data_IF_385602463233
#
_entry.id   IF_385602463233
#
_cell.length_a   1.000
_cell.length_b   1.000
_cell.length_c   1.000
_cell.angle_alpha   90.00
_cell.angle_beta   90.00
_cell.angle_gamma   90.00
#
_symmetry.space_group_name_H-M   'P 1'
#
loop_
_entity.id
_entity.type
_entity.pdbx_description
1 polymer ?
#
# COMPACT_ATOMS: atom_id res chain seq x y z
N UNK A 1 -23.70 2.29 -11.23
CA UNK A 1 -24.45 1.94 -9.50
C UNK A 1 -23.38 1.01 -8.97
N UNK A 2 -22.66 0.77 -7.76
CA UNK A 2 -21.59 0.36 -7.36
C UNK A 2 -22.15 -1.07 -6.68
N UNK A 3 -21.40 -2.18 -6.54
CA UNK A 3 -21.82 -2.79 -5.98
C UNK A 3 -21.91 -3.39 -4.62
N UNK A 4 -21.76 -2.19 -3.89
CA UNK A 4 -22.04 -1.88 -2.73
C UNK A 4 -23.74 -2.00 -2.15
N UNK A 5 -24.39 -1.75 -3.39
CA UNK A 5 -25.41 -1.14 -3.21
C UNK A 5 -26.36 -2.59 -3.40
N UNK A 6 -25.90 -3.68 -4.11
CA UNK A 6 -25.88 -4.89 -4.83
C UNK A 6 -26.59 -5.76 -3.55
N UNK A 7 -25.65 -5.59 -2.85
CA UNK A 7 -25.24 -6.71 -1.49
C UNK A 7 -26.42 -5.92 -0.60
N UNK A 8 -26.84 -4.89 -0.54
CA UNK A 8 -27.16 -4.64 0.37
C UNK A 8 -28.82 -4.22 0.29
N UNK A 9 -29.07 -4.52 -1.46
CA UNK A 9 -30.42 -4.92 -1.76
C UNK A 9 -30.95 -6.60 -1.86
N UNK A 10 -29.54 -7.71 -1.60
CA UNK A 10 -29.77 -8.59 -1.40
C UNK A 10 -30.28 -8.69 0.17
N UNK A 11 -29.69 -8.14 0.93
CA UNK A 11 -30.19 -8.05 2.63
C UNK A 11 -31.08 -7.67 2.65
N UNK A 12 -31.62 -6.46 2.25
CA UNK A 12 -32.82 -6.19 1.91
C UNK A 12 -34.52 -6.70 1.46
N UNK A 13 -33.73 -7.71 0.31
CA UNK A 13 -34.96 -9.29 0.16
C UNK A 13 -35.16 -10.13 1.14
N UNK A 14 -34.77 -10.35 2.29
CA UNK A 14 -35.48 -10.91 3.29
C UNK A 14 -36.13 -10.19 4.56
N UNK A 15 -36.33 -9.05 4.05
CA UNK A 15 -37.16 -8.44 5.03
C UNK A 15 -38.54 -8.35 4.52
N UNK A 16 -39.50 -8.97 4.34
CA UNK A 16 -40.68 -8.91 4.07
C UNK A 16 -41.89 -8.53 5.44
N UNK A 17 -42.59 -8.05 5.50
CA UNK A 17 -42.86 -7.37 6.52
C UNK A 17 -44.05 -8.37 7.37
N UNK A 18 -43.94 -8.42 8.33
CA UNK A 18 -45.45 -8.96 9.63
C UNK A 18 -45.16 -8.32 10.88
N UNK A 19 -46.79 -7.47 10.01
CA UNK A 19 -47.23 -6.61 11.03
C UNK A 19 -47.24 -7.26 12.38
N UNK A 20 -46.99 -6.84 13.74
CA UNK A 20 -47.21 -6.55 15.12
C UNK A 20 -47.16 -5.22 15.81
N UNK A 21 -48.40 -5.09 16.39
CA UNK A 21 -48.60 -3.73 17.32
C UNK A 21 -48.10 -3.64 18.42
N UNK A 22 -46.99 -2.63 18.13
CA UNK A 22 -46.42 -2.53 19.66
C UNK A 22 -46.26 -1.08 20.01
N UNK A 23 -47.11 -0.26 20.11
CA UNK A 23 -46.56 1.19 21.02
C UNK A 23 -46.00 0.91 22.12
N UNK A 24 -45.08 1.31 22.26
CA UNK A 24 -44.93 1.38 23.80
C UNK A 24 -43.63 2.35 24.02
N UNK A 25 -43.63 3.31 24.63
CA UNK A 25 -42.73 4.67 25.16
C UNK A 25 -41.18 4.48 25.49
N UNK A 26 -40.40 5.66 25.39
CA UNK A 26 -39.00 6.36 25.50
C UNK A 26 -39.13 5.62 27.39
N UNK A 27 -37.75 5.50 27.83
CA UNK A 27 -37.41 5.53 28.70
C UNK A 27 -37.65 4.08 29.62
N UNK A 28 -37.80 2.46 28.87
CA UNK A 28 -37.19 1.63 29.78
C UNK A 28 -36.20 0.97 28.87
N UNK A 29 -34.88 0.31 29.61
CA UNK A 29 -33.89 -0.39 29.02
C UNK A 29 -34.67 -2.02 28.81
N UNK A 30 -35.02 -1.96 27.76
CA UNK A 30 -35.41 -3.52 27.21
C UNK A 30 -34.30 -4.88 27.56
N UNK A 31 -34.27 -5.41 28.45
CA UNK A 31 -33.52 -6.47 27.97
C UNK A 31 -34.94 -7.43 27.56
N UNK A 32 -34.32 -7.35 26.53
CA UNK A 32 -34.89 -7.41 25.50
C UNK A 32 -34.64 -9.08 24.72
N UNK A 33 -35.01 -10.12 25.09
CA UNK A 33 -34.57 -11.12 25.05
C UNK A 33 -35.95 -11.94 23.89
N UNK A 34 -35.77 -11.22 22.73
CA UNK A 34 -37.06 -11.84 21.83
C UNK A 34 -36.10 -12.87 21.09
N UNK A 35 -36.81 -13.81 20.14
CA UNK A 35 -36.54 -15.13 19.80
C UNK A 35 -35.38 -14.18 18.33
N UNK A 36 -35.76 -13.69 17.84
CA UNK A 36 -34.89 -13.13 16.90
C UNK A 36 -33.80 -11.68 16.84
N UNK A 37 -33.15 -11.36 18.43
CA UNK A 37 -32.64 -10.99 19.17
C UNK A 37 -32.86 -8.94 19.67
N UNK A 38 -32.38 -8.82 20.28
CA UNK A 38 -32.53 -7.40 20.53
C UNK A 38 -32.74 -6.38 19.23
N UNK A 39 -33.51 -5.67 19.28
CA UNK A 39 -33.70 -4.43 18.22
C UNK A 39 -34.11 -3.39 18.97
N UNK A 40 -33.48 -1.83 18.83
CA UNK A 40 -33.93 -0.88 19.90
C UNK A 40 -33.00 0.02 19.42
N UNK A 41 -33.71 1.53 19.29
CA UNK A 41 -33.31 2.89 18.87
C UNK A 41 -31.76 2.82 19.69
N UNK A 42 -31.29 2.64 20.79
CA UNK A 42 -30.01 2.85 21.26
C UNK A 42 -30.34 1.45 22.19
N UNK A 43 -28.88 1.08 22.09
CA UNK A 43 -28.37 -0.45 22.97
C UNK A 43 -27.46 0.12 23.70
N UNK A 44 -27.07 -0.19 25.26
CA UNK A 44 -26.28 -0.04 25.96
C UNK A 44 -26.26 -1.26 26.70
N UNK A 45 -24.95 -1.72 26.97
CA UNK A 45 -24.50 -2.75 28.18
C UNK A 45 -24.11 -3.86 26.87
N UNK A 46 -24.69 -4.96 27.33
CA UNK A 46 -25.30 -6.16 27.04
C UNK A 46 -25.80 -7.10 26.07
N UNK A 47 -26.01 -7.15 24.69
CA UNK A 47 -26.92 -7.52 24.23
C UNK A 47 -26.28 -8.74 23.00
N UNK A 48 -27.48 -9.78 23.42
CA UNK A 48 -27.10 -11.19 22.58
C UNK A 48 -28.03 -11.61 21.89
N UNK A 49 -28.18 -12.39 21.05
CA UNK A 49 -29.14 -12.77 19.94
C UNK A 49 -28.74 -13.23 18.45
N UNK A 50 -29.98 -13.55 17.71
CA UNK A 50 -29.60 -14.01 16.33
C UNK A 50 -29.42 -12.55 15.63
N UNK A 51 -30.08 -11.85 15.72
CA UNK A 51 -29.11 -10.32 15.30
C UNK A 51 -29.42 -9.42 16.11
N UNK A 52 -28.38 -8.55 16.60
CA UNK A 52 -28.30 -7.62 17.25
C UNK A 52 -28.45 -6.43 16.26
N UNK A 53 -29.42 -5.38 16.51
CA UNK A 53 -29.98 -3.97 15.73
C UNK A 53 -30.11 -2.85 16.54
N UNK A 54 -29.22 -2.05 16.31
CA UNK A 54 -29.25 -1.05 17.04
C UNK A 54 -29.84 0.66 15.57
N UNK A 55 -31.03 1.44 15.81
CA UNK A 55 -31.00 1.98 14.75
C UNK A 55 -30.95 4.08 14.84
N UNK A 56 -29.88 3.57 16.01
CA UNK A 56 -28.85 5.01 16.92
C UNK A 56 -27.36 4.91 17.45
N UNK A 57 -27.41 3.74 18.21
CA UNK A 57 -26.07 3.93 18.51
C UNK A 57 -25.92 2.61 19.41
N UNK A 58 -24.94 1.42 19.14
CA UNK A 58 -24.84 0.12 20.19
C UNK A 58 -23.29 0.73 20.77
N UNK A 59 -23.37 0.59 22.10
CA UNK A 59 -22.24 0.36 23.19
C UNK A 59 -22.44 -0.28 23.79
N UNK A 60 -21.37 -1.41 24.34
CA UNK A 60 -20.80 -2.35 25.03
C UNK A 60 -20.75 -3.56 24.72
N UNK A 61 -21.16 -4.54 24.43
CA UNK A 61 -21.22 -5.91 24.42
C UNK A 61 -21.89 -6.44 23.33
N UNK A 62 -21.80 -6.75 21.90
CA UNK A 62 -22.73 -6.81 21.13
C UNK A 62 -22.62 -8.14 20.28
N UNK A 63 -23.48 -9.34 20.81
CA UNK A 63 -23.18 -10.55 20.70
C UNK A 63 -24.42 -11.26 19.64
N UNK A 64 -24.00 -11.20 18.27
CA UNK A 64 -25.04 -11.49 16.57
C UNK A 64 -24.72 -12.33 16.36
N UNK A 65 -25.21 -13.93 16.91
CA UNK A 65 -24.55 -15.12 16.06
C UNK A 65 -24.86 -15.16 14.41
N UNK A 66 -25.21 -14.62 13.40
CA UNK A 66 -25.39 -13.95 12.85
C UNK A 66 -25.47 -12.55 12.43
N UNK A 67 -25.73 -11.46 12.63
CA UNK A 67 -25.70 -10.14 12.23
C UNK A 67 -25.43 -9.04 13.86
N UNK A 68 -24.47 -8.33 13.31
CA UNK A 68 -24.41 -6.98 14.25
C UNK A 68 -24.66 -5.83 13.79
N UNK A 69 -25.97 -4.83 13.24
CA UNK A 69 -26.17 -3.88 12.98
C UNK A 69 -26.25 -3.05 13.59
N UNK A 70 -25.66 -1.54 12.96
CA UNK A 70 -25.90 -0.26 13.86
C UNK A 70 -25.94 0.68 12.79
N UNK A 71 -27.71 1.47 12.74
CA UNK A 71 -27.50 2.71 11.34
C UNK A 71 -26.85 3.90 12.03
N UNK A 72 -26.25 3.72 13.23
CA UNK A 72 -25.54 4.77 13.69
C UNK A 72 -24.01 4.18 14.41
N UNK A 73 -23.64 4.92 15.46
CA UNK A 73 -21.89 4.40 16.05
C UNK A 73 -22.47 3.20 16.66
N UNK A 74 -21.37 2.44 16.59
CA UNK A 74 -20.97 1.02 17.65
C UNK A 74 -19.70 1.10 18.22
N UNK A 75 -19.79 1.15 19.39
CA UNK A 75 -18.49 1.48 20.67
C UNK A 75 -18.73 0.34 21.50
N UNK A 76 -17.15 -0.54 21.41
CA UNK A 76 -17.16 -1.42 22.46
C UNK A 76 -16.80 -3.01 22.02
N UNK A 77 -17.61 -4.26 22.18
CA UNK A 77 -17.06 -5.38 21.48
C UNK A 77 -17.99 -5.36 20.66
N UNK A 78 -17.96 -5.42 19.36
CA UNK A 78 -19.15 -5.95 18.14
C UNK A 78 -18.92 -7.08 17.52
N UNK A 79 -19.21 -8.13 17.87
CA UNK A 79 -19.54 -9.87 17.64
C UNK A 79 -20.22 -9.89 16.57
N UNK A 80 -20.42 -10.23 14.71
CA UNK A 80 -21.38 -10.79 14.08
C UNK A 80 -20.89 -12.06 13.42
N UNK A 81 -21.68 -13.16 13.95
CA UNK A 81 -21.16 -14.33 13.43
C UNK A 81 -21.16 -14.92 11.83
N UNK A 82 -21.96 -13.79 11.16
CA UNK A 82 -21.60 -13.74 9.72
C UNK A 82 -21.23 -12.30 9.10
N UNK A 83 -21.95 -11.25 9.70
CA UNK A 83 -21.44 -10.43 9.41
C UNK A 83 -21.71 -9.32 10.36
N UNK A 84 -20.92 -7.76 10.30
CA UNK A 84 -20.80 -6.68 11.44
C UNK A 84 -21.06 -5.85 10.30
N UNK A 85 -22.37 -4.86 10.30
CA UNK A 85 -22.48 -3.90 9.55
C UNK A 85 -22.54 -2.49 10.38
N UNK A 86 -22.15 -1.38 10.28
CA UNK A 86 -22.47 -0.03 10.41
C UNK A 86 -22.49 0.93 9.92
N UNK A 87 -23.37 1.80 9.91
CA UNK A 87 -23.55 3.20 9.19
C UNK A 87 -22.81 4.28 9.69
N UNK A 88 -22.31 4.08 10.81
CA UNK A 88 -21.62 4.91 11.36
C UNK A 88 -20.21 5.03 12.05
N UNK A 89 -19.30 5.46 12.44
CA UNK A 89 -18.08 4.91 13.13
C UNK A 89 -18.19 3.40 14.14
N UNK A 90 -17.37 2.49 13.66
CA UNK A 90 -17.26 1.76 14.78
C UNK A 90 -15.73 1.74 15.25
N UNK A 91 -15.77 1.57 16.82
CA UNK A 91 -14.66 1.63 17.70
C UNK A 91 -14.34 0.85 18.78
N UNK A 92 -13.56 0.19 19.04
CA UNK A 92 -13.47 -0.70 19.68
C UNK A 92 -12.61 -2.21 19.44
N UNK A 93 -13.60 -3.30 19.31
CA UNK A 93 -13.27 -4.56 18.64
C UNK A 93 -14.88 -5.07 17.89
N UNK A 94 -14.04 -5.56 16.48
CA UNK A 94 -15.17 -5.28 15.79
C UNK A 94 -14.96 -6.56 14.79
N UNK A 95 -15.81 -7.59 15.17
CA UNK A 95 -15.42 -8.78 14.04
C UNK A 95 -16.43 -8.90 13.27
N UNK A 96 -16.74 -9.51 12.14
CA UNK A 96 -17.68 -10.10 10.96
C UNK A 96 -17.25 -11.13 10.57
N UNK A 97 -17.71 -12.34 10.70
CA UNK A 97 -17.34 -13.93 10.76
C UNK A 97 -17.24 -13.89 8.76
N UNK A 98 -18.13 -13.37 8.38
CA UNK A 98 -18.03 -13.35 6.87
C UNK A 98 -17.23 -11.58 6.53
N UNK A 99 -17.66 -10.80 6.84
CA UNK A 99 -17.09 -9.14 6.67
C UNK A 99 -17.78 -8.61 7.58
N UNK A 100 -16.66 -7.30 7.36
CA UNK A 100 -16.86 -6.48 8.50
C UNK A 100 -17.25 -5.07 7.73
N UNK A 101 -18.26 -4.48 7.59
CA UNK A 101 -18.27 -3.29 6.58
C UNK A 101 -19.08 -1.95 7.60
N UNK A 102 -18.00 -1.24 7.30
CA UNK A 102 -18.68 0.42 8.57
C UNK A 102 -18.22 1.83 7.35
N UNK A 103 -19.49 1.93 7.28
CA UNK A 103 -19.30 3.18 6.48
C UNK A 103 -18.77 4.74 7.04
N UNK A 104 -18.57 4.52 8.25
CA UNK A 104 -17.44 5.64 8.92
C UNK A 104 -16.04 5.26 8.53
N UNK A 105 -15.49 5.35 9.79
CA UNK A 105 -14.00 5.27 10.28
C UNK A 105 -14.48 4.02 11.88
N UNK A 106 -13.08 3.46 11.14
CA UNK A 106 -13.19 2.00 12.42
C UNK A 106 -11.98 1.94 12.97
N UNK A 107 -12.19 2.09 14.21
CA UNK A 107 -10.80 1.91 15.17
C UNK A 107 -10.88 1.19 16.07
N UNK A 108 -9.46 0.86 16.22
CA UNK A 108 -9.24 -0.72 17.19
C UNK A 108 -8.81 -2.11 16.36
N UNK A 109 -9.39 -3.08 17.40
CA UNK A 109 -9.48 -3.86 16.12
C UNK A 109 -10.53 -4.69 15.35
N UNK A 110 -10.02 -4.82 14.19
CA UNK A 110 -11.37 -5.11 12.94
C UNK A 110 -10.94 -6.17 12.53
N UNK A 111 -11.83 -7.10 12.42
CA UNK A 111 -11.47 -7.74 11.89
C UNK A 111 -12.64 -8.78 10.96
N UNK A 112 -12.42 -9.16 9.58
CA UNK A 112 -13.24 -9.48 8.65
C UNK A 112 -12.62 -10.79 8.14
N UNK A 113 -13.65 -12.39 8.03
CA UNK A 113 -12.77 -13.29 7.67
C UNK A 113 -12.97 -13.30 6.10
N UNK A 114 -13.63 -12.94 5.53
CA UNK A 114 -13.22 -12.36 4.01
C UNK A 114 -12.87 -10.83 3.47
N UNK A 115 -13.36 -10.67 4.56
CA UNK A 115 -12.67 -8.98 4.37
C UNK A 115 -13.86 -7.76 5.00
N UNK A 116 -12.53 -6.43 5.44
CA UNK A 116 -13.22 -5.57 6.29
C UNK A 116 -12.81 -4.87 4.96
N UNK A 117 -14.49 -3.82 5.27
CA UNK A 117 -14.31 -2.57 4.22
C UNK A 117 -14.62 -1.35 5.06
N UNK A 118 -14.19 0.13 4.92
CA UNK A 118 -14.77 0.81 5.56
C UNK A 118 -14.29 2.16 4.49
N UNK A 119 -15.47 2.80 4.58
CA UNK A 119 -15.76 3.94 3.30
C UNK A 119 -15.08 5.35 4.53
N UNK A 120 -14.59 5.36 5.67
CA UNK A 120 -13.42 6.08 6.08
C UNK A 120 -12.50 5.10 6.45
N UNK A 121 -11.61 6.12 7.48
CA UNK A 121 -9.94 5.19 7.77
C UNK A 121 -10.08 4.32 8.79
N UNK A 122 -9.23 2.93 8.49
CA UNK A 122 -8.92 2.24 9.78
C UNK A 122 -7.98 2.24 10.24
N UNK A 123 -8.15 2.01 11.56
CA UNK A 123 -6.88 2.60 12.91
C UNK A 123 -6.71 1.41 13.27
N UNK A 124 -5.54 1.01 13.70
CA UNK A 124 -5.34 -0.38 15.02
C UNK A 124 -4.80 -1.29 13.97
N UNK A 125 -5.31 -2.49 14.14
CA UNK A 125 -5.22 -3.98 13.81
C UNK A 125 -6.08 -4.07 12.95
N UNK A 126 -5.75 -4.14 11.36
CA UNK A 126 -7.02 -4.56 10.39
C UNK A 126 -6.56 -5.81 9.75
N UNK A 127 -7.54 -6.99 9.69
CA UNK A 127 -7.78 -8.18 8.91
C UNK A 127 -8.54 -8.57 7.79
N UNK A 128 -8.29 -8.80 7.04
CA UNK A 128 -9.24 -9.17 6.14
C UNK A 128 -8.56 -10.28 5.34
N UNK A 129 -9.43 -11.67 5.60
CA UNK A 129 -8.76 -12.80 4.75
C UNK A 129 -8.81 -12.98 3.68
N UNK A 130 -9.79 -12.02 2.46
CA UNK A 130 -9.29 -12.05 1.08
C UNK A 130 -8.96 -10.42 0.94
N UNK A 131 -9.27 -9.43 1.59
CA UNK A 131 -8.71 -7.93 1.45
C UNK A 131 -9.24 -7.35 2.29
N UNK A 132 -8.72 -5.75 2.62
CA UNK A 132 -8.58 -4.50 3.29
C UNK A 132 -9.21 -3.82 2.18
N UNK A 133 -9.98 -2.68 2.47
CA UNK A 133 -10.52 -1.84 1.61
C UNK A 133 -10.95 -0.97 2.73
N UNK A 134 -10.14 0.39 2.74
CA UNK A 134 -10.59 1.69 2.98
C UNK A 134 -10.54 2.92 1.80
N UNK A 135 -12.26 3.87 2.11
CA UNK A 135 -11.83 4.63 1.27
C UNK A 135 -11.21 6.14 1.81
N UNK A 136 -10.61 5.32 3.32
CA UNK A 136 -9.89 6.47 3.93
C UNK A 136 -8.31 6.05 3.96
N UNK A 137 -7.95 6.26 4.88
CA UNK A 137 -6.36 5.75 5.45
C UNK A 137 -6.33 4.36 6.36
N UNK A 138 -5.03 3.34 5.98
CA UNK A 138 -5.27 2.87 6.98
C UNK A 138 -3.79 2.77 7.81
N UNK A 139 -4.30 2.59 9.01
CA UNK A 139 -3.10 3.51 9.98
C UNK A 139 -2.81 2.01 11.12
N UNK A 140 -1.45 1.38 11.31
CA UNK A 140 -1.20 0.16 12.51
C UNK A 140 -0.91 -0.53 11.86
N UNK A 141 -1.43 -1.96 11.81
CA UNK A 141 -1.03 -3.09 11.36
C UNK A 141 -2.52 -3.76 10.32
N UNK A 142 -2.12 -4.16 8.95
CA UNK A 142 -2.77 -4.23 8.02
C UNK A 142 -2.71 -5.77 7.17
N UNK A 143 -3.17 -6.31 7.41
CA UNK A 143 -3.49 -7.75 7.06
C UNK A 143 -4.69 -7.80 5.84
N UNK A 144 -4.27 -7.99 4.60
CA UNK A 144 -4.84 -8.38 3.68
C UNK A 144 -4.83 -9.77 3.01
N UNK A 145 -5.52 -11.28 2.81
CA UNK A 145 -5.04 -11.83 2.33
C UNK A 145 -4.32 -11.96 0.71
N UNK A 146 -5.58 -11.28 -0.15
CA UNK A 146 -4.95 -11.22 -1.39
C UNK A 146 -4.72 -9.42 -1.61
N UNK A 147 -5.24 -8.87 -0.84
CA UNK A 147 -4.50 -7.43 -1.47
C UNK A 147 -5.02 -6.23 -0.10
N UNK A 148 -4.29 -5.29 0.22
CA UNK A 148 -5.40 -4.14 1.12
C UNK A 148 -5.11 -2.85 0.21
N UNK A 149 -5.97 -2.20 0.01
CA UNK A 149 -6.10 -0.81 -0.66
C UNK A 149 -6.58 0.21 0.36
N UNK A 150 -6.47 1.43 0.19
CA UNK A 150 -6.32 2.90 1.17
C UNK A 150 -6.64 4.01 -0.03
N UNK A 151 -7.22 4.78 -0.07
CA UNK A 151 -7.50 5.92 -0.51
C UNK A 151 -6.61 6.85 -0.12
N UNK A 152 -6.65 7.42 1.10
CA UNK A 152 -6.12 8.04 1.77
C UNK A 152 -4.27 8.10 2.44
N UNK A 153 -3.61 6.81 1.49
CA UNK A 153 -2.65 5.71 2.18
C UNK A 153 -2.36 5.33 2.92
N UNK A 154 -1.71 4.55 3.55
CA UNK A 154 -1.21 3.17 4.07
C UNK A 154 0.02 4.04 5.40
N UNK A 155 -0.08 4.16 6.27
CA UNK A 155 0.72 4.06 7.02
C UNK A 155 0.64 3.26 8.77
N UNK A 156 2.16 2.65 8.23
CA UNK A 156 2.63 1.53 9.53
C UNK A 156 3.07 0.21 8.51
N UNK A 157 2.56 -0.89 9.28
CA UNK A 157 2.97 -2.48 8.86
C UNK A 157 1.83 -2.65 7.41
N UNK A 158 2.13 -3.46 7.00
CA UNK A 158 1.21 -4.05 5.83
C UNK A 158 1.95 -5.29 5.01
N UNK A 159 0.77 -5.98 4.96
CA UNK A 159 1.28 -7.24 4.56
C UNK A 159 0.02 -8.01 3.36
N UNK A 160 0.48 -8.31 1.89
CA UNK A 160 -0.95 -9.00 1.24
C UNK A 160 0.13 -9.94 0.48
N UNK A 161 -0.99 -10.86 0.28
CA UNK A 161 -0.61 -12.09 -0.37
C UNK A 161 -0.34 -11.55 -1.76
N UNK A 162 -1.19 -10.70 -2.49
CA UNK A 162 -0.84 -10.19 -4.08
C UNK A 162 -0.40 -9.05 -4.44
N UNK A 163 -1.35 -8.24 -3.49
CA UNK A 163 -0.95 -6.36 -3.84
C UNK A 163 -1.57 -5.50 -2.39
N UNK A 164 -0.30 -4.44 -2.36
CA UNK A 164 -0.61 -3.30 -1.33
C UNK A 164 -0.76 -2.70 -2.49
N UNK A 165 -1.87 -1.26 -2.59
CA UNK A 165 -1.83 -0.16 -2.94
C UNK A 165 -2.64 0.81 -2.24
N UNK A 166 -2.27 2.22 -1.91
CA UNK A 166 -1.79 3.20 -1.53
C UNK A 166 -2.10 4.66 -2.70
N UNK A 167 -3.17 5.08 -2.93
CA UNK A 167 -3.48 6.37 -3.41
C UNK A 167 -2.46 7.24 -3.07
N UNK A 168 -2.41 8.22 -1.68
CA UNK A 168 -2.00 8.99 -0.88
C UNK A 168 0.21 8.45 -0.94
N UNK A 169 0.15 7.50 -1.14
CA UNK A 169 1.62 6.21 -0.99
C UNK A 169 1.29 6.10 0.28
N UNK A 170 2.33 4.89 1.05
CA UNK A 170 2.77 3.85 1.83
C UNK A 170 4.25 4.12 2.60
N UNK A 171 3.89 4.56 3.63
CA UNK A 171 4.87 4.40 4.71
C UNK A 171 5.15 3.42 5.60
N UNK A 172 6.26 2.91 5.78
CA UNK A 172 6.61 1.94 7.00
C UNK A 172 7.23 0.68 6.20
N UNK A 173 6.54 -0.11 6.55
CA UNK A 173 6.63 -1.56 6.11
C UNK A 173 5.74 -2.53 5.40
N UNK A 174 5.92 -2.71 4.27
CA UNK A 174 5.19 -3.14 3.24
C UNK A 174 5.83 -4.40 2.92
N UNK A 175 4.89 -5.47 3.15
CA UNK A 175 4.98 -7.00 1.67
C UNK A 175 4.12 -7.45 1.13
N UNK A 176 4.04 -7.54 -0.46
CA UNK A 176 3.75 -8.01 -1.09
C UNK A 176 4.50 -9.54 -1.60
N UNK A 177 3.39 -10.37 -2.00
CA UNK A 177 3.80 -11.28 -3.03
C UNK A 177 3.55 -11.25 -4.54
N UNK A 178 2.59 -9.85 -4.96
CA UNK A 178 3.11 -9.43 -6.20
C UNK A 178 3.78 -7.91 -6.73
N UNK A 179 3.03 -7.42 -6.02
CA UNK A 179 3.19 -5.71 -5.86
C UNK A 179 2.85 -4.57 -4.90
N UNK A 180 3.69 -3.81 -4.83
CA UNK A 180 3.59 -2.64 -3.84
C UNK A 180 3.05 -1.63 -4.72
N UNK A 181 2.06 -0.55 -4.87
CA UNK A 181 1.81 0.57 -5.67
C UNK A 181 1.55 1.63 -4.83
N UNK A 182 2.38 2.68 -4.88
CA UNK A 182 1.95 3.98 -4.49
C UNK A 182 1.84 4.83 -5.04
N UNK A 183 0.74 5.64 -5.04
CA UNK A 183 0.34 6.88 -5.83
C UNK A 183 1.28 8.02 -5.32
N UNK A 184 1.31 8.45 -4.05
CA UNK A 184 1.95 9.49 -3.39
C UNK A 184 3.62 8.84 -3.28
N UNK A 185 3.54 8.02 -3.67
CA UNK A 185 4.72 7.38 -3.58
C UNK A 185 5.25 5.97 -2.35
N UNK A 186 6.54 5.39 -2.55
CA UNK A 186 6.90 4.40 -1.59
C UNK A 186 7.50 4.94 -0.68
N UNK A 187 7.51 4.80 0.93
CA UNK A 187 8.74 5.57 1.69
C UNK A 187 8.29 4.16 3.03
N UNK A 188 10.36 3.61 2.98
CA UNK A 188 10.40 3.12 4.41
C UNK A 188 11.24 1.33 3.73
N UNK A 189 10.01 0.67 4.46
CA UNK A 189 11.12 -1.12 3.80
C UNK A 189 10.02 -1.78 3.52
N UNK A 190 10.32 -2.35 1.77
CA UNK A 190 9.34 -2.30 0.89
C UNK A 190 9.69 -3.23 0.71
N UNK A 191 9.20 -5.13 0.44
CA UNK A 191 9.61 -6.35 -0.33
C UNK A 191 8.60 -6.51 -1.18
N UNK A 192 8.48 -6.85 -2.56
CA UNK A 192 7.91 -7.58 -3.46
C UNK A 192 8.17 -8.42 -4.34
N UNK A 193 7.07 -9.64 -4.90
CA UNK A 193 7.60 -10.38 -5.06
C UNK A 193 7.95 -10.23 -6.60
N UNK A 194 7.04 -9.13 -7.68
CA UNK A 194 7.27 -8.59 -8.60
C UNK A 194 7.79 -7.20 -8.85
N UNK A 195 6.91 -6.42 -8.45
CA UNK A 195 7.08 -4.86 -8.70
C UNK A 195 6.82 -3.93 -7.21
N UNK A 196 7.87 -3.01 -7.53
CA UNK A 196 7.54 -1.72 -6.42
C UNK A 196 7.31 -0.10 -7.55
N UNK A 197 5.94 0.05 -7.21
CA UNK A 197 6.17 1.04 -8.67
C UNK A 197 5.28 2.87 -7.28
N UNK A 198 6.22 3.54 -7.34
CA UNK A 198 5.69 4.91 -6.62
C UNK A 198 5.53 5.81 -7.52
N UNK A 199 4.73 6.61 -8.11
CA UNK A 199 4.55 7.46 -8.63
C UNK A 199 5.27 8.79 -8.38
N UNK A 200 4.81 9.43 -6.77
CA UNK A 200 5.63 10.01 -5.73
C UNK A 200 7.09 10.23 -5.54
N UNK A 201 7.83 8.85 -6.07
CA UNK A 201 8.81 8.45 -5.98
C UNK A 201 8.79 7.25 -4.82
N UNK A 202 10.03 6.21 -4.75
CA UNK A 202 10.38 5.17 -3.60
C UNK A 202 11.41 5.65 -2.82
N UNK A 203 11.36 5.57 -1.54
CA UNK A 203 12.59 6.10 -1.02
C UNK A 203 12.71 5.09 0.42
N UNK A 204 13.73 4.56 0.47
CA UNK A 204 14.04 3.72 1.73
C UNK A 204 15.04 2.32 1.45
N UNK A 205 14.38 1.47 1.88
CA UNK A 205 15.34 0.10 1.19
C UNK A 205 14.05 -0.54 0.80
N UNK A 206 14.31 -1.00 -0.87
CA UNK A 206 13.06 -1.69 -1.31
C UNK A 206 14.00 -3.12 -2.28
N UNK A 207 13.38 -3.99 -2.37
CA UNK A 207 13.88 -5.24 -2.89
C UNK A 207 12.34 -5.30 -4.04
N UNK A 208 12.52 -5.84 -5.00
CA UNK A 208 11.59 -6.38 -6.02
C UNK A 208 12.05 -7.45 -6.86
N UNK A 209 11.41 -8.91 -7.07
CA UNK A 209 11.78 -9.77 -7.76
C UNK A 209 12.41 -9.53 -8.95
N UNK A 210 11.48 -8.57 -9.95
CA UNK A 210 11.44 -8.17 -11.40
C UNK A 210 11.76 -6.19 -11.46
N UNK A 211 10.90 -5.53 -11.12
CA UNK A 211 11.02 -4.48 -11.13
C UNK A 211 10.81 -2.88 -10.20
N UNK A 212 11.78 -2.02 -9.76
CA UNK A 212 11.25 -1.31 -9.28
C UNK A 212 11.24 0.60 -10.52
N UNK A 213 10.18 0.95 -9.52
CA UNK A 213 9.98 1.90 -10.76
C UNK A 213 9.45 3.32 -9.99
N UNK A 214 10.29 4.59 -10.12
CA UNK A 214 9.98 5.74 -9.44
C UNK A 214 10.19 6.61 -9.75
N UNK A 215 8.83 7.65 -10.27
CA UNK A 215 8.66 8.55 -11.28
C UNK A 215 9.26 10.04 -10.60
N UNK A 216 8.99 10.30 -9.26
CA UNK A 216 9.56 10.69 -8.58
C UNK A 216 10.71 10.62 -7.66
N UNK A 217 11.61 10.00 -8.41
CA UNK A 217 12.59 9.50 -8.28
C UNK A 217 13.13 8.10 -7.11
N UNK A 218 14.17 7.84 -7.35
CA UNK A 218 14.80 6.67 -6.52
C UNK A 218 15.69 7.03 -5.26
N UNK A 219 15.30 7.00 -3.99
CA UNK A 219 16.23 7.31 -2.93
C UNK A 219 16.21 6.11 -1.96
N UNK A 220 17.76 6.08 -1.78
CA UNK A 220 18.28 5.06 -0.40
C UNK A 220 18.83 3.19 -1.30
N UNK A 221 18.59 2.66 -0.55
CA UNK A 221 18.77 1.11 -1.14
C UNK A 221 17.70 0.71 -1.92
N UNK A 222 17.84 0.38 -3.43
CA UNK A 222 16.83 -0.51 -3.95
C UNK A 222 17.79 -1.68 -4.88
N UNK A 223 17.20 -2.84 -4.66
CA UNK A 223 17.38 -3.89 -5.37
C UNK A 223 16.31 -4.62 -6.32
N UNK A 224 16.72 -4.64 -7.97
CA UNK A 224 15.51 -4.80 -8.77
C UNK A 224 16.07 -5.80 -9.77
N UNK A 225 15.34 -6.97 -9.59
CA UNK A 225 15.87 -8.71 -10.09
C UNK A 225 16.44 -8.19 -11.67
N UNK A 226 15.32 -7.46 -12.70
CA UNK A 226 15.27 -7.33 -13.75
C UNK A 226 16.06 -5.57 -14.02
N UNK A 227 15.09 -4.81 -13.33
CA UNK A 227 15.28 -3.44 -14.15
C UNK A 227 14.72 -2.63 -12.60
N UNK A 228 15.65 -1.33 -12.68
CA UNK A 228 15.60 -0.50 -12.22
C UNK A 228 14.97 1.04 -12.65
N UNK A 229 14.01 1.65 -13.04
CA UNK A 229 14.10 3.02 -13.22
C UNK A 229 13.24 4.19 -12.74
N UNK A 230 14.41 5.05 -12.64
CA UNK A 230 13.79 6.57 -11.90
C UNK A 230 13.65 7.45 -12.95
N UNK A 231 12.60 8.28 -13.00
CA UNK A 231 12.27 9.11 -13.93
C UNK A 231 12.79 10.21 -13.82
N UNK A 232 13.00 11.19 -12.81
CA UNK A 232 14.16 12.17 -12.43
C UNK A 232 15.44 12.04 -11.74
N UNK A 233 15.52 11.07 -10.69
CA UNK A 233 16.77 10.72 -10.36
C UNK A 233 17.05 9.40 -9.50
N UNK A 234 17.82 9.33 -9.62
CA UNK A 234 18.42 7.91 -8.50
C UNK A 234 19.78 8.33 -8.15
N UNK A 235 19.36 7.92 -6.35
CA UNK A 235 20.11 8.67 -5.66
C UNK A 235 20.67 7.52 -4.16
N UNK A 236 21.58 7.43 -3.96
CA UNK A 236 21.96 5.98 -2.99
C UNK A 236 22.34 4.80 -3.80
N UNK A 237 21.82 3.81 -3.60
CA UNK A 237 22.90 2.09 -4.01
C UNK A 237 21.44 1.37 -5.25
N UNK A 238 21.65 1.47 -6.41
CA UNK A 238 20.57 1.05 -7.29
C UNK A 238 20.88 -0.34 -7.96
N UNK A 239 21.01 -1.70 -7.60
CA UNK A 239 21.42 -2.39 -8.19
C UNK A 239 20.38 -3.62 -8.88
N UNK A 240 20.49 -3.75 -10.37
CA UNK A 240 19.52 -4.36 -10.90
C UNK A 240 20.44 -5.68 -11.70
N UNK A 241 19.91 -6.56 -11.90
CA UNK A 241 20.87 -7.26 -13.39
C UNK A 241 20.57 -6.62 -15.06
N UNK A 242 19.47 -6.65 -15.44
CA UNK A 242 19.34 -5.87 -16.75
C UNK A 242 19.46 -4.42 -16.87
N UNK A 243 19.01 -3.52 -16.22
CA UNK A 243 19.40 -2.05 -16.36
C UNK A 243 18.69 -1.62 -15.46
N UNK A 244 19.67 -0.07 -14.95
CA UNK A 244 19.49 0.82 -13.91
C UNK A 244 19.27 2.07 -14.77
N UNK A 245 18.02 2.79 -15.25
CA UNK A 245 17.67 4.29 -16.19
C UNK A 245 17.47 5.20 -15.05
N UNK A 246 18.08 6.48 -15.03
CA UNK A 246 17.75 7.68 -14.75
C UNK A 246 17.98 8.80 -15.24
N UNK A 247 17.01 9.96 -15.10
CA UNK A 247 17.69 11.32 -16.04
C UNK A 247 19.27 11.58 -15.04
N UNK A 248 18.99 11.62 -13.78
CA UNK A 248 20.38 12.03 -12.69
C UNK A 248 20.50 10.78 -11.97
N UNK A 249 21.79 9.88 -11.81
CA UNK A 249 22.45 8.83 -11.37
C UNK A 249 23.45 9.95 -10.22
N UNK A 250 23.23 9.58 -8.66
CA UNK A 250 24.08 9.95 -7.83
C UNK A 250 24.27 9.05 -6.54
N UNK A 251 25.56 8.31 -6.59
CA UNK A 251 25.75 7.09 -5.91
C UNK A 251 26.23 6.13 -6.57
N UNK A 252 25.81 5.09 -5.99
CA UNK A 252 26.45 3.57 -6.39
C UNK A 252 25.18 3.00 -7.76
N UNK A 253 25.70 3.01 -9.03
CA UNK A 253 24.38 1.64 -9.62
C UNK A 253 25.38 0.56 -10.55
N UNK A 254 24.67 -0.60 -10.43
CA UNK A 254 25.20 -1.30 -10.69
C UNK A 254 24.38 -2.57 -11.40
N UNK A 255 24.65 -2.63 -12.96
CA UNK A 255 23.81 -3.20 -13.70
C UNK A 255 24.50 -3.71 -14.41
N UNK A 256 23.98 -4.57 -16.02
CA UNK A 256 24.15 -5.07 -17.20
C UNK A 256 23.85 -3.19 -17.83
N UNK A 257 23.41 -2.77 -18.02
CA UNK A 257 23.64 -1.39 -19.00
C UNK A 257 22.79 -0.45 -17.78
N UNK A 258 23.87 0.57 -17.43
CA UNK A 258 23.41 1.40 -16.44
C UNK A 258 23.23 2.63 -17.72
N UNK A 259 22.07 3.72 -17.76
CA UNK A 259 21.98 4.61 -18.45
C UNK A 259 21.65 6.30 -17.25
N UNK A 260 22.00 7.03 -17.58
CA UNK A 260 22.07 8.35 -16.94
C UNK A 260 21.56 9.09 -17.89
N UNK A 261 20.69 9.97 -18.08
CA UNK A 261 19.94 10.41 -19.82
C UNK A 261 20.59 12.16 -19.39
N UNK A 262 21.01 12.65 -18.54
CA UNK A 262 21.16 14.08 -18.12
C UNK A 262 22.97 14.05 -16.85
N UNK A 263 22.80 13.57 -15.61
CA UNK A 263 24.24 13.68 -15.38
C UNK A 263 24.33 12.27 -14.29
N UNK A 264 25.56 11.68 -14.12
CA UNK A 264 25.75 11.07 -13.30
C UNK A 264 27.13 11.25 -12.42
N UNK A 265 26.82 11.02 -11.03
CA UNK A 265 27.92 11.76 -10.28
C UNK A 265 28.00 10.12 -9.09
N UNK A 266 29.14 9.87 -9.17
CA UNK A 266 29.37 8.28 -8.20
C UNK A 266 30.19 7.63 -9.03
N UNK A 267 29.73 5.98 -8.71
CA UNK A 267 30.34 4.88 -9.22
C UNK A 267 29.40 3.91 -9.75
N UNK A 268 30.01 4.05 -11.38
CA UNK A 268 28.81 3.07 -11.75
C UNK A 268 29.89 1.45 -12.02
N UNK A 269 29.12 0.72 -11.91
CA UNK A 269 29.57 -0.75 -12.28
C UNK A 269 28.63 -1.49 -13.68
N UNK A 270 28.43 -1.46 -15.20
CA UNK A 270 28.18 -2.16 -15.57
C UNK A 270 28.52 -2.34 -16.65
N UNK A 271 28.16 -3.62 -17.77
CA UNK A 271 28.04 -4.10 -18.73
C UNK A 271 28.81 -2.85 -20.12
N UNK A 272 27.42 -2.17 -19.76
CA UNK A 272 27.46 -1.02 -20.99
C UNK A 272 27.03 0.23 -20.05
N UNK A 273 27.68 1.34 -19.70
CA UNK A 273 27.36 2.51 -19.16
C UNK A 273 27.18 3.60 -20.57
N UNK A 274 26.49 4.02 -20.25
CA UNK A 274 25.72 5.14 -20.65
C UNK A 274 25.27 6.58 -20.29
N UNK A 275 25.79 7.29 -20.54
CA UNK A 275 26.13 9.03 -19.93
C UNK A 275 25.67 10.21 -21.04
N UNK A 276 24.68 10.58 -21.07
CA UNK A 276 24.42 11.58 -21.96
C UNK A 276 24.51 13.02 -21.61
N UNK A 277 25.52 13.04 -21.01
CA UNK A 277 25.77 14.25 -20.05
C UNK A 277 27.46 14.47 -19.05
N UNK A 278 27.31 15.13 -18.19
CA UNK A 278 28.59 15.01 -17.16
C UNK A 278 28.59 14.02 -16.44
N UNK A 279 29.69 13.17 -16.44
CA UNK A 279 30.30 11.71 -15.15
C UNK A 279 30.96 12.62 -14.88
N UNK A 280 30.94 12.10 -13.37
CA UNK A 280 31.53 12.79 -12.17
C UNK A 280 31.77 11.67 -11.74
N UNK A 281 32.81 11.05 -11.35
CA UNK A 281 33.51 9.93 -10.70
C UNK A 281 34.16 8.78 -11.40
N UNK A 282 33.91 7.65 -10.74
CA UNK A 282 34.06 5.91 -11.74
C UNK A 282 33.30 5.51 -12.33
N UNK A 283 33.55 5.26 -13.95
CA UNK A 283 32.31 4.30 -14.53
C UNK A 283 33.36 2.95 -15.03
N UNK A 284 33.01 1.74 -14.41
CA UNK A 284 33.31 0.17 -14.94
C UNK A 284 32.74 -0.34 -15.63
N UNK A 285 33.41 -0.64 -16.73
CA UNK A 285 32.33 -1.66 -17.81
C UNK A 285 33.09 -2.13 -18.76
N UNK A 286 32.35 -2.62 -19.88
CA UNK A 286 32.78 -3.33 -21.29
C UNK A 286 32.66 -2.31 -21.65
N UNK A 287 32.31 -1.26 -21.54
CA UNK A 287 31.81 0.13 -22.61
C UNK A 287 31.63 1.22 -22.15
N UNK A 288 32.17 2.12 -21.49
CA UNK A 288 31.97 3.46 -20.82
C UNK A 288 31.67 4.40 -22.42
N UNK A 289 30.25 5.52 -22.28
CA UNK A 289 30.36 6.77 -22.97
C UNK A 289 30.05 7.57 -21.66
N UNK A 290 30.46 8.49 -22.19
CA UNK A 290 29.98 10.06 -21.65
C UNK A 290 29.88 11.34 -22.13
N UNK A 291 29.16 12.02 -22.69
CA UNK A 291 29.30 13.59 -23.25
C UNK A 291 30.49 14.20 -23.25
N UNK A 292 29.84 14.80 -21.62
CA UNK A 292 31.80 14.79 -21.06
C UNK A 292 31.80 13.95 -19.67
N UNK A 293 33.66 13.81 -20.00
CA UNK A 293 33.70 13.12 -19.00
C UNK A 293 34.53 14.12 -17.75
N UNK A 294 34.11 14.10 -16.34
CA UNK A 294 35.21 14.55 -15.59
C UNK A 294 35.13 13.76 -13.78
N UNK A 295 36.39 13.12 -14.66
CA UNK A 295 36.28 11.57 -13.39
C UNK A 295 37.09 10.52 -14.56
N UNK A 296 36.83 8.92 -14.26
CA UNK A 296 37.62 7.85 -14.53
C UNK A 296 36.85 6.51 -15.29
N UNK A 297 37.08 6.35 -16.54
CA UNK A 297 36.44 5.47 -17.13
C UNK A 297 37.42 4.39 -17.61
N UNK A 298 37.09 2.96 -16.47
CA UNK A 298 37.75 1.60 -16.59
C UNK A 298 37.04 0.79 -17.67
N UNK A 299 37.58 0.26 -18.92
CA UNK A 299 36.96 -1.09 -19.63
C UNK A 299 37.96 -0.84 -20.87
N UNK A 300 37.42 -1.96 -21.66
CA UNK A 300 37.13 -2.38 -22.81
C UNK A 300 37.62 -1.00 -23.88
N UNK A 301 36.70 -0.12 -24.16
CA UNK A 301 36.38 1.13 -24.89
C UNK A 301 35.82 2.12 -24.08
N UNK A 302 36.43 2.87 -23.71
CA UNK A 302 36.21 4.09 -22.91
C UNK A 302 35.60 5.42 -24.21
N UNK A 303 34.74 6.21 -24.07
CA UNK A 303 34.17 7.26 -24.77
C UNK A 303 34.05 8.60 -24.31
N UNK A 304 34.81 9.47 -24.72
CA UNK A 304 34.31 10.93 -23.96
C UNK A 304 34.47 12.02 -25.14
N UNK A 305 33.48 12.39 -25.32
CA UNK A 305 33.10 13.50 -26.47
C UNK A 305 33.24 14.81 -26.25
N UNK A 306 34.40 15.45 -24.52
CA UNK A 306 35.09 16.50 -24.58
C UNK A 306 36.12 16.55 -24.91
N UNK A 307 37.03 15.29 -25.23
CA UNK A 307 38.02 15.08 -24.84
C UNK A 307 38.69 15.18 -26.78
N UNK A 308 39.69 15.94 -27.19
CA UNK A 308 40.25 16.23 -27.99
C UNK A 308 40.62 14.57 -28.93
N UNK A 309 40.65 14.16 -30.31
CA UNK A 309 41.15 13.15 -30.94
C UNK A 309 42.51 12.91 -31.09
N UNK A 310 43.32 11.88 -30.22
CA UNK A 310 43.03 10.53 -30.95
C UNK A 310 41.89 10.03 -29.33
N UNK A 311 42.29 10.61 -28.17
CA UNK A 311 41.78 10.69 -26.85
C UNK A 311 40.51 10.32 -26.44
N UNK A 312 39.46 10.68 -27.82
CA UNK A 312 38.53 10.51 -27.29
C UNK A 312 37.10 9.13 -27.32
N UNK A 313 38.61 8.26 -27.46
CA UNK A 313 38.47 6.83 -27.61
C UNK A 313 39.68 6.49 -27.35
N UNK A 314 39.91 5.43 -25.86
CA UNK A 314 40.84 5.17 -24.96
C UNK A 314 40.46 3.66 -24.59
N UNK A 315 41.01 2.38 -25.04
CA UNK A 315 41.28 1.32 -24.43
C UNK A 315 42.07 1.32 -22.83
N UNK A 316 41.21 0.70 -21.96
CA UNK A 316 41.58 0.17 -20.48
C UNK A 316 41.26 1.44 -19.58
N UNK A 317 41.76 2.81 -19.87
CA UNK A 317 41.61 3.43 -19.18
C UNK A 317 41.12 4.63 -20.02
N UNK A 318 40.13 6.18 -19.52
CA UNK A 318 40.22 7.22 -20.07
C UNK A 318 40.21 8.30 -18.84
N UNK A 319 40.62 9.14 -18.32
CA UNK A 319 40.77 10.15 -17.98
C UNK A 319 40.87 11.67 -18.18
N UNK A 320 39.35 12.37 -17.78
CA UNK A 320 39.60 14.00 -17.74
C UNK A 320 39.48 14.63 -16.80
N UNK A 321 40.09 15.55 -16.07
CA UNK A 321 39.92 16.18 -14.94
C UNK A 321 40.56 17.56 -15.22
N UNK A 322 39.47 18.26 -15.61
CA UNK A 322 38.99 19.55 -16.10
C UNK A 322 38.02 20.43 -15.60
#
# INVERSE_FOLDING_TARGET
MPASRLLFLALLLFTSPSLLLAQEDEDRPPDLIGLLGPEAGTLQGISAGLGVVAHRQAAGLQLGLLATVSEGDAYGLNLGGLGMVVDGRAAGINVGGLGMVVSGGADGINLGGLGAVADGGMRGVNVGGLGLVADGGLRGINLGGLATVAEDGILGISAAGLAIVGEHGITGLSAAGLAIVGEGGVAGVSVAGLAIVGEGGVRGVNVAGLGIVGDGGVTGVSVAGLGLVAEERMAGVGISAIHVRSDRIRGLSVASWVRADQDLRGLSVAGYNQVRGPQRGLAIGLYNSADELHGVQVGLLNRARNNKPPFRWLPLINVHIE
#
